data_IF_883876498713
#
_entry.id   IF_883876498713
#
_cell.length_a   1.000
_cell.length_b   1.000
_cell.length_c   1.000
_cell.angle_alpha   90.00
_cell.angle_beta   90.00
_cell.angle_gamma   90.00
#
_symmetry.space_group_name_H-M   'P 1'
#
loop_
_entity.id
_entity.type
_entity.pdbx_description
1 polymer ?
#
# COMPACT_ATOMS: atom_id res chain seq x y z
N UNK A 1 14.97 -5.95 -9.48
CA UNK A 1 14.04 -5.91 -9.72
C UNK A 1 13.45 -4.52 -10.17
N UNK A 2 13.53 -4.46 -11.22
CA UNK A 2 13.07 -3.19 -12.09
C UNK A 2 11.79 -2.63 -11.62
N UNK A 3 11.43 -1.25 -11.29
CA UNK A 3 10.71 -0.28 -10.57
C UNK A 3 9.84 -0.34 -11.50
N UNK A 4 9.61 0.06 -12.72
CA UNK A 4 8.82 0.40 -13.77
C UNK A 4 7.57 -1.20 -14.01
N UNK A 5 8.90 -2.37 -14.42
CA UNK A 5 7.98 -3.49 -14.32
C UNK A 5 7.57 -4.00 -13.33
N UNK A 6 7.99 -3.55 -12.37
CA UNK A 6 6.90 -4.26 -11.03
C UNK A 6 5.63 -3.43 -10.86
N UNK A 7 5.64 -2.01 -11.36
CA UNK A 7 4.35 -0.87 -11.16
C UNK A 7 3.67 -1.27 -12.59
N UNK A 8 4.43 -1.42 -13.08
CA UNK A 8 3.42 -1.74 -14.81
C UNK A 8 2.62 -3.02 -14.79
N UNK A 9 2.96 -3.80 -13.92
CA UNK A 9 2.32 -5.43 -13.27
C UNK A 9 1.52 -5.34 -12.47
N UNK A 10 1.19 -4.21 -11.78
CA UNK A 10 -0.09 -3.86 -10.37
C UNK A 10 -1.06 -3.63 -11.43
N UNK A 11 -1.80 -4.74 -11.11
CA UNK A 11 -3.37 -4.63 -11.50
C UNK A 11 -4.63 -3.46 -11.05
N UNK A 12 -4.22 -2.29 -11.32
CA UNK A 12 -4.90 -0.80 -10.78
C UNK A 12 -6.36 -0.93 -11.47
N UNK A 13 -7.23 -0.87 -10.86
CA UNK A 13 -8.33 -0.91 -11.54
C UNK A 13 -8.59 0.46 -12.07
N UNK A 14 -9.33 0.71 -13.17
CA UNK A 14 -9.85 2.22 -13.72
C UNK A 14 -11.03 3.01 -12.88
N UNK A 15 -11.05 3.60 -12.64
CA UNK A 15 -12.01 4.22 -11.99
C UNK A 15 -12.30 5.67 -12.82
N UNK A 16 -13.77 6.05 -13.44
CA UNK A 16 -13.71 6.89 -14.49
C UNK A 16 -13.09 7.05 -15.30
N UNK A 17 -12.26 6.59 -16.11
CA UNK A 17 -11.11 6.48 -16.97
C UNK A 17 -9.54 6.69 -16.23
N UNK A 18 -9.61 6.96 -15.61
CA UNK A 18 -8.00 6.95 -14.43
C UNK A 18 -7.96 5.96 -13.59
N UNK A 19 -6.78 5.69 -13.36
CA UNK A 19 -5.82 4.48 -12.86
C UNK A 19 -6.00 4.99 -11.42
N UNK A 20 -6.77 3.93 -10.56
CA UNK A 20 -6.99 3.92 -9.05
C UNK A 20 -5.65 4.48 -8.31
N UNK A 21 -5.63 5.21 -7.61
CA UNK A 21 -4.25 5.86 -6.74
C UNK A 21 -4.35 4.61 -5.41
N UNK A 22 -4.85 4.10 -5.44
CA UNK A 22 -4.91 2.63 -4.02
C UNK A 22 -3.58 2.69 -3.75
N UNK A 23 -3.25 1.09 -4.80
CA UNK A 23 -2.45 0.49 -4.35
C UNK A 23 -0.70 1.20 -4.73
N UNK A 24 -0.68 2.77 -5.34
CA UNK A 24 0.25 3.47 -5.30
C UNK A 24 1.09 4.44 -3.80
N UNK A 25 -0.26 5.04 -3.49
CA UNK A 25 -0.71 5.36 -1.90
C UNK A 25 0.46 4.04 -0.81
N UNK A 26 -0.30 3.05 -1.32
CA UNK A 26 -0.02 1.95 -0.68
C UNK A 26 1.95 1.46 0.01
N UNK A 27 2.01 1.43 -1.21
CA UNK A 27 3.84 1.27 -2.28
C UNK A 27 3.94 2.23 -1.60
N UNK A 28 4.29 4.14 -2.04
CA UNK A 28 4.32 4.80 -0.91
C UNK A 28 4.56 4.50 0.76
N UNK A 29 3.48 4.70 1.21
CA UNK A 29 3.33 4.18 2.24
C UNK A 29 3.98 3.12 3.23
N UNK A 30 4.15 2.04 2.14
CA UNK A 30 4.93 1.12 2.98
C UNK A 30 6.07 1.20 2.58
N UNK A 31 6.95 1.86 2.02
CA UNK A 31 8.15 2.68 1.05
C UNK A 31 8.84 3.81 2.48
N UNK A 32 7.85 4.49 2.90
CA UNK A 32 7.66 5.39 3.69
C UNK A 32 8.62 4.82 5.55
N UNK A 33 7.51 3.75 5.89
CA UNK A 33 7.70 2.57 7.18
C UNK A 33 9.13 2.16 7.35
N UNK A 34 9.15 1.61 6.21
CA UNK A 34 10.19 1.30 5.92
C UNK A 34 11.93 1.90 6.17
N UNK A 35 11.28 3.08 5.33
CA UNK A 35 12.95 3.80 5.27
C UNK A 35 13.40 4.80 7.06
N UNK A 36 11.96 4.64 7.57
CA UNK A 36 11.92 4.73 9.00
C UNK A 36 12.81 3.72 9.82
N UNK A 37 12.47 2.57 10.01
CA UNK A 37 12.35 1.30 10.85
C UNK A 37 13.43 0.43 10.44
N UNK A 38 13.39 0.89 8.78
CA UNK A 38 14.54 -0.78 8.45
C UNK A 38 13.96 -2.02 8.90
N UNK A 39 12.62 -1.82 8.87
CA UNK A 39 12.30 -3.45 9.43
C UNK A 39 11.20 -4.07 8.11
N UNK A 40 11.19 -5.10 7.98
CA UNK A 40 10.43 -5.82 7.38
C UNK A 40 8.98 -6.02 8.50
N UNK A 41 8.90 -5.94 9.53
CA UNK A 41 7.26 -5.96 10.01
C UNK A 41 7.17 -4.64 10.49
N UNK A 42 5.62 -4.35 10.11
CA UNK A 42 5.00 -3.11 10.10
C UNK A 42 3.58 -3.07 11.35
N UNK A 43 3.67 -2.81 11.85
CA UNK A 43 2.03 -2.69 12.82
C UNK A 43 1.24 -1.78 11.63
N UNK A 44 0.16 -2.53 12.49
CA UNK A 44 -1.23 -1.42 11.02
C UNK A 44 -1.45 -0.98 11.45
N UNK A 45 -1.66 -0.42 12.47
CA UNK A 45 -1.82 1.33 13.08
C UNK A 45 -0.90 2.50 12.18
N UNK A 46 0.38 2.00 12.07
CA UNK A 46 1.33 2.98 11.81
C UNK A 46 0.70 2.61 10.18
N UNK A 47 0.75 2.01 9.40
CA UNK A 47 0.41 1.44 8.01
C UNK A 47 -1.02 2.38 7.66
N UNK A 48 -2.11 2.16 8.39
CA UNK A 48 -3.16 3.06 8.29
C UNK A 48 -2.70 3.96 8.42
N UNK A 49 -1.88 5.19 9.58
CA UNK A 49 -1.90 6.23 9.96
C UNK A 49 -0.79 6.71 8.45
N UNK A 50 0.27 6.28 8.12
CA UNK A 50 1.08 6.68 6.93
C UNK A 50 0.14 6.98 5.84
N UNK A 51 -0.65 5.75 5.63
CA UNK A 51 -1.48 5.59 4.55
C UNK A 51 -2.65 6.76 4.24
N UNK A 52 -3.16 7.53 5.25
CA UNK A 52 -4.12 8.31 5.31
C UNK A 52 -3.47 10.07 5.67
N UNK A 53 -2.18 9.86 5.69
CA UNK A 53 -1.52 11.25 5.40
C UNK A 53 -1.42 10.91 4.12
N UNK A 54 0.03 10.32 3.65
CA UNK A 54 0.26 10.16 2.08
C UNK A 54 -1.11 10.32 0.91
N UNK A 55 -2.54 9.64 1.24
CA UNK A 55 -3.25 10.11 0.63
C UNK A 55 -4.15 11.75 0.68
N UNK A 56 -3.45 12.31 1.82
CA UNK A 56 -3.61 13.90 1.90
C UNK A 56 -2.64 14.58 0.99
N UNK A 57 -1.45 14.15 1.14
CA UNK A 57 -0.50 14.45 0.34
C UNK A 57 -0.75 15.04 -0.85
N UNK A 58 -1.16 13.86 -1.81
CA UNK A 58 -1.78 13.61 -3.59
C UNK A 58 -2.50 13.49 -3.53
N UNK A 59 -3.56 13.89 -2.50
CA UNK A 59 -5.24 14.10 -3.00
C UNK A 59 -5.65 15.19 -3.99
N UNK A 60 -4.73 15.82 -4.46
CA UNK A 60 -5.16 17.06 -5.78
C UNK A 60 -4.38 16.09 -7.02
N UNK A 61 -4.21 15.43 -6.94
CA UNK A 61 -3.45 14.09 -8.57
C UNK A 61 -4.45 13.38 -8.69
N UNK A 62 -5.74 12.88 -8.30
CA UNK A 62 -6.77 12.19 -8.44
C UNK A 62 -7.94 12.68 -8.15
N UNK A 63 -9.02 12.05 -8.95
CA UNK A 63 -10.42 12.00 -8.37
C UNK A 63 -11.04 11.78 -7.44
N UNK A 64 -10.72 10.31 -7.00
CA UNK A 64 -11.46 9.49 -5.61
C UNK A 64 -10.92 10.09 -4.84
N UNK A 65 -12.31 9.96 -3.75
CA UNK A 65 -12.10 10.50 -2.85
C UNK A 65 -12.43 9.25 -1.50
N UNK A 66 -12.25 8.03 -1.78
CA UNK A 66 -12.26 7.34 -1.29
C UNK A 66 -11.56 7.18 -0.62
N UNK A 67 -10.70 6.90 0.58
CA UNK A 67 -9.21 6.72 1.24
C UNK A 67 -9.38 5.42 1.87
N UNK A 68 -9.37 4.59 1.10
CA UNK A 68 -9.78 3.06 2.07
C UNK A 68 -8.59 1.65 1.66
N UNK A 69 -7.80 1.85 2.65
CA UNK A 69 -6.35 1.08 2.71
C UNK A 69 -6.77 -0.50 2.63
N UNK A 70 -8.05 -1.04 2.59
CA UNK A 70 -8.69 -2.61 2.74
C UNK A 70 -8.25 -3.21 1.32
N UNK A 71 -9.00 -2.47 0.19
CA UNK A 71 -8.18 -3.15 -1.00
C UNK A 71 -7.64 -3.25 -1.47
N UNK A 72 -6.42 -2.26 -1.33
CA UNK A 72 -5.35 -2.54 -1.72
C UNK A 72 -4.18 -3.33 -1.21
N UNK A 73 -4.39 -3.17 0.25
CA UNK A 73 -4.03 -4.22 1.36
C UNK A 73 -3.97 -5.74 0.76
N UNK A 74 -5.60 -6.18 0.81
CA UNK A 74 -6.05 -7.39 -0.05
C UNK A 74 -5.18 -7.72 -1.27
N UNK A 75 -5.40 -6.67 -1.91
CA UNK A 75 -4.57 -7.40 -3.35
C UNK A 75 -2.94 -7.72 -2.98
N UNK A 76 -2.22 -7.30 -1.86
CA UNK A 76 -1.00 -6.99 -1.99
C UNK A 76 -0.94 -8.37 -0.89
N UNK A 77 -1.83 -8.81 -0.20
CA UNK A 77 -1.41 -10.03 0.50
C UNK A 77 -1.91 -11.49 -0.16
N UNK A 78 -2.94 -11.29 -1.62
CA UNK A 78 -3.94 -11.95 -2.19
C UNK A 78 -1.91 -12.55 -3.65
N UNK A 79 -1.28 -11.59 -3.83
CA UNK A 79 -0.75 -11.26 -4.59
C UNK A 79 1.03 -12.10 -3.96
N UNK A 80 0.77 -12.28 -2.32
CA UNK A 80 2.14 -12.94 -1.73
C UNK A 80 3.03 -11.54 -1.58
N UNK A 81 2.83 -10.39 -2.20
CA UNK A 81 3.60 -8.72 -1.45
C UNK A 81 3.65 -8.92 -0.15
N UNK A 82 2.89 -8.91 0.48
CA UNK A 82 2.34 -8.91 2.05
C UNK A 82 1.94 -10.23 2.41
N UNK A 83 2.18 -10.52 4.07
CA UNK A 83 2.04 -11.79 4.67
C UNK A 83 1.70 -10.87 5.72
N UNK A 84 -0.28 -10.88 6.38
CA UNK A 84 -0.98 -10.80 7.72
C UNK A 84 -0.70 -11.55 8.44
N UNK A 85 -0.32 -11.18 9.67
CA UNK A 85 -0.84 -12.35 10.70
C UNK A 85 -2.12 -12.10 11.27
N UNK A 86 -3.24 -12.54 11.32
CA UNK A 86 -4.32 -12.61 11.68
C UNK A 86 -4.85 -13.71 13.32
N UNK A 87 -6.00 -12.62 13.82
CA UNK A 87 -6.60 -13.08 15.37
C UNK A 87 -7.45 -14.17 14.95
N UNK A 88 -8.24 -13.76 13.81
CA UNK A 88 -9.38 -13.84 13.31
C UNK A 88 -9.90 -13.19 11.78
N UNK A 89 -10.74 -14.07 11.32
CA UNK A 89 -10.82 -14.36 9.89
C UNK A 89 -11.85 -12.60 9.34
N UNK A 90 -10.97 -11.91 8.68
CA UNK A 90 -11.89 -10.85 8.33
C UNK A 90 -12.31 -11.07 6.95
N UNK A 91 -13.77 -10.55 7.11
CA UNK A 91 -14.93 -11.03 7.00
C UNK A 91 -15.19 -9.71 5.41
N UNK A 92 -14.55 -8.70 6.05
CA UNK A 92 -15.05 -6.98 5.09
C UNK A 92 -13.26 -6.36 5.46
N UNK A 93 -12.69 -6.79 4.16
CA UNK A 93 -11.36 -5.68 4.31
C UNK A 93 -12.10 -3.99 4.26
N UNK A 94 -12.67 -3.70 3.87
CA UNK A 94 -12.96 -1.93 3.63
C UNK A 94 -13.49 -2.09 5.14
N UNK A 95 -13.86 -2.38 6.27
CA UNK A 95 -13.79 -2.02 7.66
C UNK A 95 -12.61 -2.01 8.31
N UNK A 96 -12.37 -0.86 8.27
CA UNK A 96 -11.45 -0.14 9.06
C UNK A 96 -11.01 -0.49 10.72
N UNK A 97 -12.32 -0.82 11.42
CA UNK A 97 -12.40 -1.65 12.79
C UNK A 97 -12.14 -3.01 12.39
N UNK A 98 -12.52 -3.72 11.64
CA UNK A 98 -11.82 -5.35 11.34
C UNK A 98 -10.74 -5.17 11.44
N UNK A 99 -10.13 -4.33 10.27
CA UNK A 99 -8.64 -4.36 9.98
C UNK A 99 -7.77 -4.00 11.29
N UNK A 100 -8.09 -3.36 12.08
CA UNK A 100 -7.37 -2.56 13.48
C UNK A 100 -7.27 -3.73 14.66
N UNK A 101 -8.58 -4.56 14.72
CA UNK A 101 -8.81 -5.44 15.40
C UNK A 101 -8.06 -6.51 15.22
N UNK A 102 -8.28 -7.05 14.19
CA UNK A 102 -8.20 -8.70 13.72
C UNK A 102 -6.33 -8.74 13.49
N UNK A 103 -5.68 -7.81 12.48
CA UNK A 103 -4.57 -7.78 11.81
C UNK A 103 -3.69 -7.50 13.48
N UNK A 104 -3.12 -8.42 13.13
CA UNK A 104 -1.54 -8.24 14.42
C UNK A 104 -0.31 -7.68 13.99
N UNK A 105 -0.12 -8.67 12.79
CA UNK A 105 1.41 -7.78 11.98
C UNK A 105 1.13 -8.28 10.88
N UNK A 106 1.95 -7.15 9.80
CA UNK A 106 2.30 -6.96 8.42
C UNK A 106 3.37 -7.43 8.16
N UNK A 107 3.82 -8.03 7.27
CA UNK A 107 5.50 -8.66 6.87
C UNK A 107 5.51 -8.40 5.49
N UNK A 108 6.33 -7.43 5.48
CA UNK A 108 6.48 -7.38 4.11
C UNK A 108 7.24 -8.81 3.24
N UNK A 109 7.10 -8.88 2.38
CA UNK A 109 7.80 -10.02 1.33
C UNK A 109 9.01 -9.68 1.00
N UNK A 110 9.73 -10.42 0.61
CA UNK A 110 11.27 -10.39 0.23
C UNK A 110 11.06 -9.56 -1.53
N UNK A 111 10.19 -9.77 -2.24
CA UNK A 111 9.85 -8.69 -3.63
C UNK A 111 9.62 -7.73 -3.19
N UNK A 112 9.39 -7.05 -2.43
CA UNK A 112 8.74 -6.42 -2.04
C UNK A 112 9.86 -5.09 -1.51
N UNK A 113 10.74 -6.21 -0.32
CA UNK A 113 11.81 -5.81 0.45
C UNK A 113 12.91 -5.46 -0.58
N UNK A 114 13.50 -5.89 -1.59
CA UNK A 114 14.17 -5.99 -2.37
C UNK A 114 13.85 -4.38 -3.05
N UNK A 115 12.44 -4.69 -3.58
CA UNK A 115 11.84 -3.00 -4.37
C UNK A 115 12.20 -1.67 -3.31
N UNK A 116 11.86 -1.47 -1.89
CA UNK A 116 12.11 -0.85 -0.82
C UNK A 116 13.72 -0.73 -0.54
N UNK A 117 14.60 -1.30 -1.29
CA UNK A 117 16.11 -0.93 -1.19
C UNK A 117 16.30 0.36 -2.33
N UNK A 118 16.00 0.49 -3.22
CA UNK A 118 15.71 1.57 -4.00
C UNK A 118 15.50 2.99 -3.63
N UNK A 119 16.13 3.73 -3.38
CA UNK A 119 15.93 5.48 -2.99
C UNK A 119 15.11 6.40 -3.79
N UNK A 120 14.75 5.80 -5.09
CA UNK A 120 14.08 6.81 -5.91
C UNK A 120 12.91 5.78 -6.18
N UNK A 121 12.35 5.10 -5.76
CA UNK A 121 11.44 4.57 -5.65
C UNK A 121 10.35 5.77 -5.18
N UNK A 122 10.16 6.11 -3.90
CA UNK A 122 9.50 7.19 -4.01
C UNK A 122 8.67 8.35 -5.39
N UNK A 123 9.83 8.76 -5.15
CA UNK A 123 9.96 9.65 -6.66
C UNK A 123 9.43 9.07 -8.16
N UNK A 124 9.68 8.30 -8.36
CA UNK A 124 9.20 7.42 -9.11
C UNK A 124 7.50 7.07 -9.08
N UNK A 125 6.82 6.53 -8.02
CA UNK A 125 5.89 6.30 -7.51
C UNK A 125 5.17 7.71 -7.43
N UNK A 126 5.35 8.44 -7.18
CA UNK A 126 4.83 9.89 -7.16
C UNK A 126 4.14 10.09 -8.57
N UNK A 127 4.96 9.66 -9.93
CA UNK A 127 4.93 10.17 -11.12
C UNK A 127 3.65 9.30 -11.42
N UNK A 128 2.95 8.08 -10.66
CA UNK A 128 2.12 7.22 -11.43
C UNK A 128 1.06 7.66 -10.34
N UNK A 129 0.90 8.51 -9.74
CA UNK A 129 -0.85 8.89 -8.87
C UNK A 129 -1.47 9.96 -10.07
N UNK A 130 -1.08 10.38 -10.61
CA UNK A 130 -1.53 11.67 -11.62
C UNK A 130 -1.77 10.94 -13.25
N UNK A 131 -1.21 9.70 -13.43
CA UNK A 131 -1.53 9.16 -15.01
C UNK A 131 -2.01 7.77 -15.33
#
# INVERSE_FOLDING_TARGET
MDIKDFVDNLKRDKARGELAPHQIILLISLHKLYLENKSNVIETIDLMDVFSKTWKEHQYGFETKNCNLGMPLKVFVNRGYLEIDIKEDIKDFRSKTELKSKITEIKINQVLFQLFKNTELSNYLITKISS
#
